data_IF_928837907422
#
_entry.id   IF_928837907422
#
_cell.length_a   1.000
_cell.length_b   1.000
_cell.length_c   1.000
_cell.angle_alpha   90.00
_cell.angle_beta   90.00
_cell.angle_gamma   90.00
#
_symmetry.space_group_name_H-M   'P 1'
#
loop_
_entity.id
_entity.type
_entity.pdbx_description
1 polymer ?
#
# COMPACT_ATOMS: atom_id res chain seq x y z
N UNK A 1 -0.86 21.97 5.03
CA UNK A 1 -0.33 20.92 4.89
C UNK A 1 -0.67 19.55 3.44
N UNK A 2 -0.61 20.22 2.27
CA UNK A 2 -0.70 19.41 1.27
C UNK A 2 -0.07 17.57 1.31
N UNK A 3 -1.03 17.08 0.38
CA UNK A 3 -0.88 15.78 0.91
C UNK A 3 -0.54 14.96 -0.78
N UNK A 4 0.69 14.67 -1.47
CA UNK A 4 0.84 14.46 -2.64
C UNK A 4 0.16 13.27 -2.78
N UNK A 5 -0.29 12.23 -2.17
CA UNK A 5 -0.87 11.32 -2.50
C UNK A 5 -2.39 11.19 -2.54
N UNK A 6 -3.07 12.39 -2.40
CA UNK A 6 -4.40 13.13 -2.88
C UNK A 6 -4.23 13.93 -4.24
N UNK A 7 -3.18 14.40 -4.21
CA UNK A 7 -3.00 14.99 -5.97
C UNK A 7 -2.92 14.08 -7.10
N UNK A 8 -2.48 12.38 -6.62
CA UNK A 8 -2.32 12.26 -7.70
C UNK A 8 -3.01 10.24 -7.78
N UNK A 9 -3.06 10.24 -8.96
CA UNK A 9 -3.80 8.45 -9.14
C UNK A 9 -2.66 7.69 -9.01
N UNK A 10 -2.95 6.91 -7.94
CA UNK A 10 -2.10 5.78 -7.43
C UNK A 10 -2.19 4.52 -7.35
N UNK A 11 -1.90 3.68 -8.20
CA UNK A 11 -2.53 2.31 -8.32
C UNK A 11 -2.01 1.66 -7.41
N UNK A 12 -0.98 1.68 -6.67
CA UNK A 12 -0.13 0.91 -5.92
C UNK A 12 0.72 1.89 -4.77
N UNK A 13 0.78 1.83 -3.42
CA UNK A 13 0.86 2.05 -2.96
C UNK A 13 2.02 1.36 -1.48
N UNK A 14 3.49 1.16 -1.24
CA UNK A 14 3.79 0.41 -0.80
C UNK A 14 4.11 1.76 0.62
N UNK A 15 3.82 1.20 2.02
CA UNK A 15 4.34 1.31 2.97
C UNK A 15 5.30 0.24 3.96
N UNK A 16 6.32 1.05 4.20
CA UNK A 16 7.10 0.51 5.40
C UNK A 16 7.47 0.50 6.94
N UNK A 17 6.80 -0.16 7.67
CA UNK A 17 7.21 0.26 9.00
C UNK A 17 5.39 0.21 9.59
N UNK A 18 5.22 -0.27 10.46
CA UNK A 18 3.57 -0.15 10.88
C UNK A 18 3.00 1.15 11.87
N UNK A 19 3.91 2.57 12.42
CA UNK A 19 3.98 3.15 12.54
C UNK A 19 3.43 3.98 10.93
N UNK A 20 4.09 4.39 10.38
CA UNK A 20 4.42 5.32 9.24
C UNK A 20 3.04 4.93 8.68
N UNK A 21 2.67 3.54 8.13
CA UNK A 21 1.70 3.09 8.03
C UNK A 21 0.66 3.59 8.44
N UNK A 22 0.16 3.42 9.80
CA UNK A 22 -0.97 3.71 10.57
C UNK A 22 -1.13 5.52 9.82
N UNK A 23 0.31 5.69 10.15
CA UNK A 23 0.22 7.80 9.99
C UNK A 23 -0.57 8.03 8.81
N UNK A 24 0.46 7.41 7.79
CA UNK A 24 -0.53 7.50 6.30
C UNK A 24 -1.85 7.26 5.74
N UNK A 25 -2.24 6.31 6.46
CA UNK A 25 -4.01 5.84 6.32
C UNK A 25 -4.49 6.88 7.58
N UNK A 26 -4.18 7.14 8.51
CA UNK A 26 -5.09 8.00 9.51
C UNK A 26 -5.21 9.29 8.87
N UNK A 27 -4.07 9.53 8.13
CA UNK A 27 -3.71 11.15 7.89
C UNK A 27 -5.08 11.15 6.28
N UNK A 28 -5.01 10.43 5.19
CA UNK A 28 -5.68 9.79 4.21
C UNK A 28 -7.24 9.55 4.46
N UNK A 29 -7.83 9.21 5.83
CA UNK A 29 -8.50 8.70 6.36
C UNK A 29 -9.38 7.91 5.78
N UNK A 30 -7.96 7.09 5.61
CA UNK A 30 -8.71 5.21 4.97
C UNK A 30 -8.34 4.61 6.49
N UNK A 31 -9.95 4.41 7.10
CA UNK A 31 -10.05 3.43 8.09
C UNK A 31 -10.59 1.95 8.10
N UNK A 32 -10.65 1.24 6.90
CA UNK A 32 -11.21 0.34 6.85
C UNK A 32 -10.27 -0.52 5.23
N UNK A 33 -9.88 -1.45 5.12
CA UNK A 33 -9.09 -1.89 3.84
C UNK A 33 -9.73 -3.48 4.12
N UNK A 34 -9.61 -3.99 2.96
CA UNK A 34 -10.38 -5.21 2.71
C UNK A 34 -8.83 -5.94 2.34
N UNK A 35 -9.24 -7.30 2.55
CA UNK A 35 -7.75 -7.83 1.71
C UNK A 35 -8.53 -8.35 0.33
N UNK A 36 -7.80 -8.52 -0.62
CA UNK A 36 -7.80 -8.89 -1.62
C UNK A 36 -7.30 -9.62 -2.96
N UNK A 37 -6.01 -9.82 -2.29
CA UNK A 37 -5.20 -10.87 -3.06
C UNK A 37 -3.69 -10.82 -2.05
N UNK A 38 -2.84 -11.89 -2.41
CA UNK A 38 -1.09 -12.00 -1.52
C UNK A 38 -0.18 -11.31 -3.02
N UNK A 39 0.94 -10.69 -2.45
CA UNK A 39 1.96 -10.20 -2.85
C UNK A 39 2.81 -11.30 -2.88
N UNK A 40 2.98 -11.65 -1.82
CA UNK A 40 3.63 -13.04 -1.09
C UNK A 40 3.11 -13.51 -0.03
N UNK A 41 3.47 -14.75 0.46
CA UNK A 41 2.80 -15.68 1.03
C UNK A 41 3.09 -14.58 2.59
N UNK A 42 3.53 -13.70 2.88
CA UNK A 42 4.02 -13.02 4.02
C UNK A 42 3.29 -11.67 3.68
N UNK A 43 2.70 -11.01 2.53
CA UNK A 43 2.63 -9.68 2.15
C UNK A 43 1.28 -9.87 1.41
N UNK A 44 -0.19 -9.53 2.36
CA UNK A 44 -1.38 -9.50 1.67
C UNK A 44 -1.35 -8.12 0.95
N UNK A 45 -2.00 -8.28 -0.12
CA UNK A 45 -2.22 -6.80 -0.17
C UNK A 45 -3.87 -6.44 0.06
N UNK A 46 -3.80 -5.11 0.65
CA UNK A 46 -5.15 -4.65 1.07
C UNK A 46 -5.41 -3.28 -0.21
N UNK A 47 -7.05 -2.84 0.01
CA UNK A 47 -7.58 -2.44 -0.87
C UNK A 47 -8.27 -1.18 -0.17
N UNK A 48 -8.57 0.05 -0.23
CA UNK A 48 -9.46 1.22 0.72
C UNK A 48 -10.37 0.70 0.06
N UNK A 49 -11.11 0.69 -1.42
CA UNK A 49 -12.64 0.67 -1.66
C UNK A 49 -12.71 -0.07 -3.11
N UNK A 50 -13.56 -0.37 -3.53
CA UNK A 50 -13.32 -1.22 -5.08
C UNK A 50 -12.99 -0.73 -5.87
N UNK A 51 -13.01 0.28 -6.23
CA UNK A 51 -11.80 1.50 -7.71
C UNK A 51 -10.26 1.69 -7.16
N UNK A 52 -10.28 1.89 -5.73
CA UNK A 52 -8.67 2.57 -4.72
C UNK A 52 -8.10 1.71 -5.21
N UNK A 53 -6.81 2.59 -4.49
CA UNK A 53 -5.21 1.80 -4.91
C UNK A 53 -5.25 0.50 -3.69
N UNK A 54 -4.30 -0.35 -4.46
CA UNK A 54 -4.14 -1.55 -3.88
C UNK A 54 -2.53 -0.93 -2.70
N UNK A 55 -3.07 -1.31 -1.68
CA UNK A 55 -1.81 -0.94 -0.46
C UNK A 55 -1.07 -1.98 0.00
N UNK A 56 0.15 -2.09 0.20
CA UNK A 56 1.02 -2.80 1.07
C UNK A 56 1.64 -2.35 1.95
N UNK A 57 1.74 -3.31 2.75
CA UNK A 57 2.31 -2.81 4.02
C UNK A 57 3.09 -4.13 4.62
N UNK A 58 4.56 -3.60 4.73
CA UNK A 58 5.36 -4.46 5.73
C UNK A 58 6.22 -3.94 6.52
N UNK A 59 6.82 -4.96 7.85
CA UNK A 59 7.64 -4.52 8.82
C UNK A 59 8.56 -3.89 8.33
N UNK A 60 9.39 -2.92 8.75
CA UNK A 60 10.47 -2.27 8.67
C UNK A 60 11.59 -3.03 7.86
N UNK A 61 11.86 -4.30 8.94
CA UNK A 61 12.62 -5.40 9.34
C UNK A 61 12.77 -6.26 7.56
N UNK A 62 11.66 -6.41 7.29
CA UNK A 62 11.55 -7.21 6.02
C UNK A 62 11.99 -6.81 4.69
N UNK A 63 12.34 -7.64 3.74
CA UNK A 63 12.17 -7.18 2.53
C UNK A 63 11.28 -7.34 1.20
N UNK A 64 11.15 -6.12 0.35
CA UNK A 64 10.06 -6.19 -0.38
C UNK A 64 10.25 -7.27 -1.56
N UNK A 65 9.45 -8.17 -1.40
CA UNK A 65 9.50 -9.41 -3.04
C UNK A 65 8.93 -8.27 -3.96
N UNK A 66 9.82 -9.07 -5.17
CA UNK A 66 9.89 -8.42 -6.39
C UNK A 66 8.48 -8.51 -6.95
N UNK A 67 7.92 -9.20 -6.66
CA UNK A 67 6.22 -8.98 -6.86
C UNK A 67 5.56 -7.44 -6.90
N UNK A 68 6.08 -6.70 -5.65
CA UNK A 68 5.43 -5.43 -5.52
C UNK A 68 5.75 -4.54 -6.68
N UNK A 69 6.76 -4.96 -7.40
CA UNK A 69 7.42 -3.83 -7.91
C UNK A 69 6.89 -4.21 -9.33
N UNK A 70 6.30 -2.85 -9.87
CA UNK A 70 6.14 -2.79 -11.77
C UNK A 70 7.28 -3.79 -12.36
N UNK A 71 6.81 -4.95 -12.95
CA UNK A 71 7.96 -5.40 -13.73
C UNK A 71 8.44 -4.53 -14.98
N UNK A 72 9.45 -4.79 -15.50
CA UNK A 72 10.14 -3.98 -16.53
C UNK A 72 9.00 -4.51 -18.18
N UNK A 73 7.93 -3.97 -18.01
CA UNK A 73 7.34 -3.86 -19.68
C UNK A 73 8.22 -3.61 -20.45
N UNK A 74 8.53 -4.11 -21.36
CA UNK A 74 8.99 -3.89 -22.99
C UNK A 74 7.72 -3.65 -23.29
#
# INVERSE_FOLDING_TARGET
MAMVLAQMDVARLLLEGGATASAALRRLKWSRLSAVDLAAVDLPGLRVAEDGPRVFIKPGSYDWPDSVWPGEEN
#
